data_IF_859297776357
#
_entry.id   IF_859297776357
#
_cell.length_a   1.000
_cell.length_b   1.000
_cell.length_c   1.000
_cell.angle_alpha   90.00
_cell.angle_beta   90.00
_cell.angle_gamma   90.00
#
_symmetry.space_group_name_H-M   'P 1'
#
loop_
_entity.id
_entity.type
_entity.pdbx_description
1 polymer ?
#
# COMPACT_ATOMS: atom_id res chain seq x y z
N UNK A 1 0.22 10.01 5.94
CA UNK A 1 1.47 11.34 6.24
C UNK A 1 2.34 11.92 5.21
N UNK A 2 2.79 13.09 5.19
CA UNK A 2 3.51 13.63 3.73
C UNK A 2 4.57 13.09 3.26
N UNK A 3 4.87 11.74 3.88
CA UNK A 3 6.51 10.32 3.21
C UNK A 3 5.46 9.45 2.68
N UNK A 4 4.15 8.81 2.39
CA UNK A 4 4.06 8.34 2.06
C UNK A 4 3.98 6.70 2.92
N UNK A 5 4.41 6.73 4.04
CA UNK A 5 4.12 5.78 5.06
C UNK A 5 3.04 5.64 5.50
N UNK A 6 2.59 4.21 5.30
CA UNK A 6 1.27 3.44 5.93
C UNK A 6 0.52 4.40 7.07
N UNK A 7 -0.49 4.58 7.13
CA UNK A 7 -0.88 5.24 8.11
C UNK A 7 -2.20 4.48 8.78
N UNK A 8 -1.58 3.24 9.54
CA UNK A 8 -2.56 2.47 10.16
C UNK A 8 -1.90 1.00 10.09
N UNK A 9 -2.40 0.06 10.93
CA UNK A 9 -1.14 -1.48 11.03
C UNK A 9 -1.57 -2.46 10.05
N UNK A 10 -3.29 -2.03 9.18
CA UNK A 10 -3.51 -3.05 7.77
C UNK A 10 -4.27 -2.40 6.99
N UNK A 11 -4.03 -2.97 5.88
CA UNK A 11 -4.46 -2.45 4.34
C UNK A 11 -5.83 -3.45 4.60
N UNK A 12 -6.96 -2.43 4.48
CA UNK A 12 -8.44 -2.84 3.93
C UNK A 12 -9.13 -3.48 3.11
N UNK A 13 -8.01 -3.28 1.95
CA UNK A 13 -9.05 -3.12 0.67
C UNK A 13 -7.74 -3.91 -0.31
N UNK A 14 -8.26 -3.78 -1.46
CA UNK A 14 -6.98 -4.12 -2.73
C UNK A 14 -6.09 -2.67 -3.20
N UNK A 15 -4.77 -2.79 -3.49
CA UNK A 15 -3.89 -1.90 -3.88
C UNK A 15 -3.57 -1.99 -5.29
N UNK A 16 -3.95 -0.90 -6.39
CA UNK A 16 -3.89 -0.72 -7.50
C UNK A 16 -2.11 -1.25 -7.89
N UNK A 17 -1.98 -2.06 -8.63
CA UNK A 17 -0.78 -2.27 -9.50
C UNK A 17 0.49 -1.08 -9.44
N UNK A 18 -0.02 -0.20 -10.23
CA UNK A 18 0.82 0.96 -10.05
C UNK A 18 1.18 1.89 -8.51
N UNK A 19 0.25 1.76 -8.22
CA UNK A 19 0.08 2.35 -6.70
C UNK A 19 1.32 1.66 -6.23
N UNK A 20 1.20 -0.13 -6.14
CA UNK A 20 1.96 -1.05 -5.20
C UNK A 20 3.69 -0.97 -5.77
N UNK A 21 3.97 -0.71 -7.02
CA UNK A 21 5.04 -0.22 -7.58
C UNK A 21 5.62 1.03 -7.30
N UNK A 22 4.52 2.15 -7.09
CA UNK A 22 5.17 3.85 -6.76
C UNK A 22 5.47 3.66 -5.02
N UNK A 23 5.00 2.99 -4.73
CA UNK A 23 5.44 2.51 -3.20
C UNK A 23 5.39 1.10 -2.46
N UNK A 24 6.22 0.31 -2.45
CA UNK A 24 6.68 -0.37 -2.09
C UNK A 24 6.68 -0.79 -0.70
N UNK A 25 6.36 -0.32 0.48
CA UNK A 25 6.12 -0.25 1.71
C UNK A 25 4.79 -1.10 1.86
N UNK A 26 3.78 -0.07 0.95
CA UNK A 26 2.37 -0.20 1.03
C UNK A 26 2.06 -1.72 0.08
N UNK A 27 2.79 -2.05 -1.00
CA UNK A 27 2.76 -2.96 -1.60
C UNK A 27 2.85 -4.48 -0.73
N UNK A 28 3.74 -4.28 0.21
CA UNK A 28 4.43 -5.26 1.29
C UNK A 28 3.36 -5.48 2.10
N UNK A 29 2.20 -4.42 2.59
CA UNK A 29 1.12 -4.29 3.37
C UNK A 29 -0.41 -4.80 2.98
N UNK A 30 -0.10 -4.62 1.94
CA UNK A 30 -1.27 -4.83 0.98
C UNK A 30 -1.77 -6.52 0.82
N UNK A 31 -2.92 -6.80 1.65
CA UNK A 31 -3.67 -8.01 0.98
C UNK A 31 -4.05 -9.08 -0.15
N UNK A 32 -4.24 -7.63 -0.99
CA UNK A 32 -4.69 -7.90 -2.40
C UNK A 32 -3.97 -6.98 -3.53
N UNK A 33 -3.50 -7.59 -4.34
CA UNK A 33 -3.16 -5.75 -5.40
C UNK A 33 -3.59 -6.48 -6.48
N UNK A 34 -4.08 -5.42 -6.80
CA UNK A 34 -5.25 -5.45 -8.21
C UNK A 34 -4.38 -4.83 -9.50
#
# INVERSE_FOLDING_TARGET
NEKGDVQGSDIKGPVSREAAERWPRIAANAKQII
#
